data_IF_233114394930
#
_entry.id   IF_233114394930
#
_cell.length_a   1.000
_cell.length_b   1.000
_cell.length_c   1.000
_cell.angle_alpha   90.00
_cell.angle_beta   90.00
_cell.angle_gamma   90.00
#
_symmetry.space_group_name_H-M   'P 1'
#
loop_
_entity.id
_entity.type
_entity.pdbx_description
1 polymer ?
#
# COMPACT_ATOMS: atom_id res chain seq x y z
N UNK A 1 -6.92 28.49 18.40
CA UNK A 1 -5.99 27.43 18.51
C UNK A 1 -6.33 26.61 17.69
N UNK A 2 -5.79 26.60 16.45
CA UNK A 2 -6.04 25.45 15.33
C UNK A 2 -4.94 25.05 15.57
N UNK A 3 -4.74 23.58 15.65
CA UNK A 3 -3.69 22.67 15.11
C UNK A 3 -3.21 22.04 14.28
N UNK A 4 -2.40 23.05 13.06
CA UNK A 4 -1.97 22.89 11.81
C UNK A 4 -1.27 21.42 11.72
N UNK A 5 -2.16 20.50 11.07
CA UNK A 5 -2.26 19.15 10.44
C UNK A 5 -1.13 19.59 9.69
N UNK A 6 0.42 19.29 9.64
CA UNK A 6 1.38 19.17 7.95
C UNK A 6 1.16 17.87 7.67
N UNK A 7 0.11 17.92 6.83
CA UNK A 7 -0.19 16.80 5.44
C UNK A 7 1.37 17.14 4.87
N UNK A 8 2.35 16.25 5.13
CA UNK A 8 3.24 15.69 4.74
C UNK A 8 3.10 15.03 3.26
N UNK A 9 3.27 15.33 2.09
CA UNK A 9 3.62 14.54 1.07
C UNK A 9 3.21 12.71 1.46
N UNK A 10 2.93 12.28 0.83
CA UNK A 10 3.38 10.76 1.23
C UNK A 10 5.05 10.22 0.52
N UNK A 11 5.79 9.91 1.46
CA UNK A 11 6.88 9.43 1.12
C UNK A 11 6.91 8.43 0.68
N UNK A 12 6.04 7.24 0.65
CA UNK A 12 6.22 5.61 0.42
C UNK A 12 6.55 6.08 -1.05
N UNK A 13 7.08 4.76 -1.45
CA UNK A 13 7.29 4.01 -2.50
C UNK A 13 6.18 3.18 -3.07
N UNK A 14 5.88 3.95 -4.31
CA UNK A 14 4.49 2.57 -4.51
C UNK A 14 4.93 2.48 -6.16
N UNK A 15 4.70 1.08 -6.50
CA UNK A 15 4.85 0.75 -7.89
C UNK A 15 2.96 0.01 -7.82
N UNK A 16 2.67 0.32 -9.47
CA UNK A 16 1.66 0.05 -9.96
C UNK A 16 1.61 -1.32 -10.56
N UNK A 17 0.93 -2.50 -10.69
CA UNK A 17 0.85 -3.95 -10.63
C UNK A 17 0.77 -4.15 -12.27
N UNK A 18 -0.37 -3.25 -12.96
CA UNK A 18 -0.70 -3.15 -14.00
C UNK A 18 -0.90 -2.09 -14.96
N UNK A 19 -0.30 -2.03 -16.05
CA UNK A 19 -0.18 -0.79 -16.82
C UNK A 19 -0.29 -0.80 -18.10
N UNK A 20 -1.01 -0.32 -18.60
CA UNK A 20 -1.04 1.49 -18.17
C UNK A 20 -2.54 1.63 -17.74
N UNK A 21 -3.33 2.54 -17.39
CA UNK A 21 -4.32 3.14 -16.39
C UNK A 21 -5.02 2.18 -16.16
N UNK A 22 -5.65 2.14 -14.57
CA UNK A 22 -6.55 0.94 -14.54
C UNK A 22 -7.82 1.43 -14.89
N UNK A 23 -8.37 0.41 -16.07
CA UNK A 23 -9.39 0.51 -16.63
C UNK A 23 -10.95 0.79 -16.31
N UNK A 24 -10.94 0.47 -14.41
CA UNK A 24 -11.74 0.33 -13.52
C UNK A 24 -11.75 0.77 -11.99
N UNK A 25 -12.46 0.89 -11.21
CA UNK A 25 -12.23 1.09 -9.40
C UNK A 25 -11.03 0.16 -8.81
N UNK A 26 -10.51 -0.52 -9.91
CA UNK A 26 -9.47 -1.67 -8.89
C UNK A 26 -7.96 -0.77 -8.82
N UNK A 27 -7.72 -0.07 -7.75
CA UNK A 27 -6.39 0.32 -7.63
C UNK A 27 -5.47 -0.70 -7.33
N UNK A 28 -4.54 -1.57 -7.73
CA UNK A 28 -3.19 -2.81 -7.66
C UNK A 28 -2.11 -2.42 -7.72
N UNK A 29 -2.08 -2.22 -6.14
CA UNK A 29 0.02 -1.43 -5.97
C UNK A 29 0.65 -2.46 -5.32
N UNK A 30 1.97 -2.34 -5.21
CA UNK A 30 3.36 -2.87 -4.24
C UNK A 30 3.21 -1.14 -3.48
N UNK A 31 3.13 -2.29 -2.26
CA UNK A 31 4.23 -0.69 -0.92
C UNK A 31 5.77 -1.19 -1.03
N UNK A 32 6.86 -0.22 -1.33
CA UNK A 32 7.92 -1.18 -1.25
C UNK A 32 8.67 0.05 -0.02
N UNK A 33 8.48 -1.13 0.85
CA UNK A 33 9.42 -0.64 1.94
C UNK A 33 10.80 -0.14 2.45
N UNK A 34 11.24 0.80 2.70
CA UNK A 34 12.16 1.32 2.95
C UNK A 34 13.96 0.14 2.52
N UNK A 35 13.42 -0.89 3.45
CA UNK A 35 14.80 -1.80 3.34
C UNK A 35 15.16 -2.45 1.72
N UNK A 36 13.91 -2.02 1.05
CA UNK A 36 13.94 -3.17 0.09
C UNK A 36 13.79 -1.88 -1.47
N UNK A 37 13.54 -0.53 -0.89
CA UNK A 37 14.08 0.46 -2.36
C UNK A 37 15.58 0.32 -2.91
N UNK A 38 15.32 0.09 -3.95
CA UNK A 38 16.85 0.49 -5.14
C UNK A 38 17.58 -1.27 -5.06
N UNK A 39 16.60 -2.06 -4.52
CA UNK A 39 17.67 -3.42 -4.28
C UNK A 39 16.11 -4.49 -5.40
N UNK A 40 15.99 -3.95 -6.50
CA UNK A 40 15.16 -4.89 -7.22
C UNK A 40 15.75 -5.84 -8.18
N UNK A 41 17.15 -5.46 -8.60
CA UNK A 41 17.72 -6.83 -8.71
C UNK A 41 18.27 -7.73 -7.98
N UNK A 42 18.04 -7.76 -7.17
CA UNK A 42 18.05 -8.58 -5.88
C UNK A 42 17.49 -9.96 -5.85
N UNK A 43 18.55 -11.56 -6.07
CA UNK A 43 17.15 -12.40 -6.14
C UNK A 43 16.37 -12.48 -5.10
N UNK A 44 16.47 -12.22 -4.10
CA UNK A 44 15.65 -12.32 -2.73
C UNK A 44 14.04 -11.13 -2.54
N UNK A 45 14.57 -9.97 -3.87
CA UNK A 45 13.66 -8.74 -4.12
C UNK A 45 11.89 -9.39 -3.85
N UNK A 46 12.00 -10.48 -4.72
CA UNK A 46 10.35 -10.41 -4.99
C UNK A 46 9.82 -11.78 -3.77
N UNK A 47 10.61 -12.14 -3.21
CA UNK A 47 10.22 -13.25 -2.03
C UNK A 47 9.67 -12.03 -1.06
N UNK A 48 10.75 -11.32 -0.64
CA UNK A 48 10.35 -10.21 0.17
C UNK A 48 9.52 -9.19 0.56
N UNK A 49 9.57 -8.72 -1.33
CA UNK A 49 8.18 -8.22 -1.37
C UNK A 49 7.02 -8.51 -1.39
N UNK A 50 6.80 -9.65 -1.72
CA UNK A 50 5.40 -10.96 -1.71
C UNK A 50 5.16 -10.95 0.08
N UNK A 51 5.84 -10.48 0.87
CA UNK A 51 5.64 -10.88 2.65
C UNK A 51 5.16 -9.22 3.03
N UNK A 52 5.40 -8.27 2.21
CA UNK A 52 4.72 -7.05 2.72
C UNK A 52 3.70 -6.61 3.03
N UNK A 53 2.68 -7.02 2.36
CA UNK A 53 1.36 -6.83 1.96
C UNK A 53 0.43 -7.69 2.97
N UNK A 54 0.86 -8.81 3.21
CA UNK A 54 0.46 -9.94 4.66
C UNK A 54 0.64 -8.77 5.82
N UNK A 55 2.20 -9.16 6.10
CA UNK A 55 2.23 -8.31 7.50
C UNK A 55 1.70 -6.86 7.45
N UNK A 56 1.83 -5.70 6.72
CA UNK A 56 0.75 -4.84 6.79
C UNK A 56 -0.78 -5.02 7.38
N UNK A 57 -1.38 -5.94 6.08
CA UNK A 57 -2.96 -6.66 6.44
C UNK A 57 -3.08 -6.76 7.95
N UNK A 58 -2.28 -7.58 8.43
CA UNK A 58 -2.23 -8.22 10.03
C UNK A 58 -2.10 -6.87 10.89
N UNK A 59 -0.90 -5.95 11.03
CA UNK A 59 -0.75 -5.01 11.66
C UNK A 59 -2.12 -4.22 11.23
N UNK A 60 -2.84 -3.66 10.24
CA UNK A 60 -4.00 -3.11 10.01
C UNK A 60 -4.95 -3.60 10.92
N UNK A 61 -5.27 -4.94 10.79
CA UNK A 61 -6.42 -5.67 11.81
C UNK A 61 -6.54 -6.02 13.17
N UNK A 62 -4.95 -6.06 14.03
CA UNK A 62 -4.74 -5.67 15.08
C UNK A 62 -5.03 -4.34 15.31
N UNK A 63 -4.78 -3.65 14.49
CA UNK A 63 -5.17 -1.94 14.91
C UNK A 63 -6.46 -1.41 14.69
N UNK A 64 -7.08 -2.39 14.22
CA UNK A 64 -8.33 -2.36 13.53
C UNK A 64 -9.09 -0.64 12.75
N UNK A 65 -7.86 -0.20 12.34
CA UNK A 65 -7.85 0.94 11.54
C UNK A 65 -8.56 0.91 10.39
N UNK A 66 -8.34 -0.15 9.75
CA UNK A 66 -9.19 -0.41 8.44
C UNK A 66 -8.74 -2.06 7.53
N UNK A 67 -9.65 -2.31 6.61
CA UNK A 67 -9.67 -3.28 6.08
C UNK A 67 -9.50 -3.34 4.68
N UNK A 68 -8.12 -4.01 4.04
CA UNK A 68 -7.68 -4.29 2.54
C UNK A 68 -7.17 -5.06 2.27
N UNK A 69 -7.92 -5.77 0.97
CA UNK A 69 -7.68 -6.75 0.51
C UNK A 69 -5.94 -7.17 -0.16
N UNK A 70 -5.76 -7.95 -0.16
CA UNK A 70 -3.76 -8.14 -1.20
C UNK A 70 -4.27 -9.97 -1.88
N UNK A 71 -3.73 -10.00 -3.14
CA UNK A 71 -3.63 -11.29 -3.94
C UNK A 71 -2.49 -11.20 -4.56
N UNK A 72 -2.04 -12.86 -4.73
CA UNK A 72 -0.95 -12.67 -5.91
C UNK A 72 -1.32 -12.67 -7.11
N UNK A 73 -0.87 -12.56 -8.15
CA UNK A 73 -1.54 -12.66 -9.38
C UNK A 73 -0.81 -13.04 -10.47
N UNK A 74 -0.95 -14.66 -11.27
CA UNK A 74 0.15 -15.34 -12.04
C UNK A 74 1.81 -15.26 -11.59
N UNK A 75 2.47 -14.48 -12.09
CA UNK A 75 3.92 -14.51 -11.66
C UNK A 75 4.14 -13.22 -10.78
N UNK A 76 3.31 -12.48 -10.46
CA UNK A 76 3.35 -11.35 -9.52
C UNK A 76 3.12 -11.98 -7.87
N UNK A 77 3.73 -11.22 -7.08
CA UNK A 77 3.63 -11.48 -5.69
C UNK A 77 2.13 -10.57 -4.95
N UNK A 78 2.50 -11.15 -3.88
CA UNK A 78 0.87 -10.41 -2.71
C UNK A 78 1.04 -8.58 -3.30
N UNK A 79 0.04 -8.02 -4.02
CA UNK A 79 0.26 -6.53 -3.74
C UNK A 79 -1.60 -5.95 -3.09
N UNK A 80 -1.25 -5.33 -2.90
CA UNK A 80 -2.55 -4.63 -2.64
C UNK A 80 -3.57 -4.34 -3.67
N UNK A 81 -4.81 -4.59 -3.55
CA UNK A 81 -6.05 -4.43 -4.17
C UNK A 81 -7.37 -3.43 -3.72
N UNK A 82 -7.24 -2.57 -3.90
CA UNK A 82 -7.81 -1.37 -3.38
C UNK A 82 -8.77 -1.15 -4.18
N UNK A 83 -10.50 -1.37 -3.86
CA UNK A 83 -11.32 -0.95 -4.42
C UNK A 83 -12.76 0.12 -4.23
N UNK A 84 -12.75 0.93 -4.66
CA UNK A 84 -13.27 2.14 -4.48
C UNK A 84 -15.04 2.17 -4.85
N UNK A 85 -15.46 1.51 -4.11
CA UNK A 85 -17.12 1.89 -4.34
C UNK A 85 -17.71 2.59 -3.49
N UNK A 86 -17.61 2.97 -2.54
CA UNK A 86 -18.17 3.99 -1.00
C UNK A 86 -18.43 5.09 -2.03
N UNK A 87 -19.72 5.72 -2.43
CA UNK A 87 -19.48 6.83 -2.74
C UNK A 87 -19.20 8.05 -1.90
N UNK A 88 -19.36 7.53 -0.34
CA UNK A 88 -18.76 8.43 0.93
C UNK A 88 -17.40 8.33 1.15
N UNK A 89 -16.54 7.79 0.45
CA UNK A 89 -14.84 7.76 0.36
C UNK A 89 -14.51 8.88 -0.18
N UNK A 90 -13.87 10.03 1.08
CA UNK A 90 -13.60 11.51 0.68
C UNK A 90 -12.24 11.04 -0.02
N UNK A 91 -11.48 12.23 -0.46
CA UNK A 91 -9.88 12.40 -0.86
C UNK A 91 -8.94 11.97 0.59
N UNK A 92 -9.16 12.85 1.60
CA UNK A 92 -8.98 12.52 3.02
C UNK A 92 -8.68 10.78 3.67
N UNK A 93 -9.71 10.20 3.29
CA UNK A 93 -9.80 8.40 3.53
C UNK A 93 -8.84 7.93 2.71
N UNK A 94 -8.61 8.29 1.42
CA UNK A 94 -7.46 8.04 0.54
C UNK A 94 -5.87 7.97 1.19
N UNK A 95 -6.24 9.13 1.13
CA UNK A 95 -5.05 9.69 1.95
C UNK A 95 -4.39 9.39 3.12
N UNK A 96 -5.51 9.22 4.36
CA UNK A 96 -5.01 8.14 5.49
C UNK A 96 -4.90 7.04 4.80
N UNK A 97 -5.48 5.98 4.08
CA UNK A 97 -5.00 4.95 3.81
C UNK A 97 -3.73 5.05 2.96
N UNK A 98 -2.91 5.58 2.51
CA UNK A 98 -1.65 5.57 2.10
C UNK A 98 -0.81 5.78 3.08
N UNK A 99 -0.94 6.75 4.37
CA UNK A 99 -0.97 7.09 4.87
C UNK A 99 -0.13 5.81 6.34
N UNK A 100 -1.60 5.20 6.25
CA UNK A 100 -1.36 3.91 7.12
C UNK A 100 -0.96 2.91 6.60
N UNK A 101 -0.73 2.47 5.51
CA UNK A 101 0.30 1.95 4.65
C UNK A 101 1.58 2.13 4.95
N UNK A 102 1.67 3.36 4.89
CA UNK A 102 3.23 3.59 4.84
C UNK A 102 4.13 3.91 6.19
N UNK A 103 3.07 4.12 7.37
CA UNK A 103 3.24 3.63 8.89
C UNK A 103 3.64 2.37 9.29
N UNK A 104 2.51 1.44 8.92
CA UNK A 104 2.67 0.33 9.23
C UNK A 104 3.57 -0.75 8.87
N UNK A 105 3.82 -0.24 7.18
CA UNK A 105 5.52 -0.41 6.32
C UNK A 105 6.82 0.11 6.31
N UNK A 106 6.83 1.36 7.60
CA UNK A 106 8.33 1.83 7.76
C UNK A 106 9.53 1.29 7.91
N UNK A 107 8.95 -0.08 8.79
CA UNK A 107 10.15 -0.66 9.70
C UNK A 107 10.34 -2.02 8.99
N UNK A 108 9.28 -2.07 7.67
CA UNK A 108 9.80 -3.48 7.21
C UNK A 108 11.23 -3.46 5.85
#
# INVERSE_FOLDING_TARGET
>A
MGVGGQTGAPTGVWHLVFLPQPEFINLCFWFVPPSLRGREGSPDYWPRLGKVAPVIKERMMRKGSMMVGYQPHGTKVNFFRQIVTNPAVTKDDLDFFLDEIERLGRDL
#
